data_IF_256469270747
#
_entry.id   IF_256469270747
#
_cell.length_a   1.000
_cell.length_b   1.000
_cell.length_c   1.000
_cell.angle_alpha   90.00
_cell.angle_beta   90.00
_cell.angle_gamma   90.00
#
_symmetry.space_group_name_H-M   'P 1'
#
loop_
_entity.id
_entity.type
_entity.pdbx_description
1 polymer ?
#
# COMPACT_ATOMS: atom_id res chain seq x y z
N UNK A 1 -17.32 14.79 -16.04
CA UNK A 1 -17.45 14.70 -15.04
C UNK A 1 -16.81 13.32 -13.66
N UNK A 2 -16.44 13.09 -12.51
CA UNK A 2 -16.36 12.01 -12.02
C UNK A 2 -17.15 11.66 -11.41
N UNK A 3 -17.95 10.32 -11.68
CA UNK A 3 -19.27 9.96 -11.33
C UNK A 3 -19.34 8.29 -11.16
N UNK A 4 -17.99 7.43 -11.10
CA UNK A 4 -18.26 5.98 -11.09
C UNK A 4 -19.12 5.31 -11.86
N UNK A 5 -19.66 5.53 -13.22
CA UNK A 5 -20.32 4.96 -14.03
C UNK A 5 -19.59 3.41 -14.53
N UNK A 6 -20.92 2.57 -14.09
CA UNK A 6 -20.70 1.23 -14.96
C UNK A 6 -20.28 0.86 -15.79
N UNK A 7 -19.16 -0.06 -16.16
CA UNK A 7 -18.75 -0.30 -17.25
C UNK A 7 -18.72 -2.03 -17.09
N UNK A 8 -18.59 -2.52 -18.81
CA UNK A 8 -17.90 -3.81 -18.57
C UNK A 8 -16.63 -4.35 -18.43
N UNK A 9 -15.92 -5.88 -18.73
CA UNK A 9 -14.73 -5.87 -18.46
C UNK A 9 -13.90 -5.02 -19.41
N UNK A 10 -14.62 -4.69 -20.71
CA UNK A 10 -13.68 -4.50 -21.60
C UNK A 10 -13.46 -2.72 -21.54
N UNK A 11 -14.12 -2.25 -20.78
CA UNK A 11 -14.30 -0.90 -20.13
C UNK A 11 -15.21 0.13 -21.52
N UNK A 12 -16.65 -0.77 -21.54
CA UNK A 12 -17.72 -0.32 -22.63
C UNK A 12 -18.56 0.49 -21.60
N UNK A 13 -19.11 1.14 -21.56
CA UNK A 13 -20.48 1.65 -21.15
C UNK A 13 -21.68 0.93 -20.72
N UNK A 14 -22.11 0.80 -19.62
CA UNK A 14 -23.81 -0.18 -19.35
C UNK A 14 -24.57 0.34 -18.90
N UNK A 15 -25.49 -0.04 -19.46
CA UNK A 15 -26.98 0.56 -18.12
C UNK A 15 -25.97 0.13 -16.92
N UNK A 16 -26.95 1.81 -16.08
CA UNK A 16 -26.44 1.81 -14.51
C UNK A 16 -27.45 0.85 -14.12
N UNK A 17 -28.73 0.49 -14.29
CA UNK A 17 -29.73 -0.40 -14.04
C UNK A 17 -29.44 -1.86 -14.10
N UNK A 18 -28.27 -1.97 -15.06
CA UNK A 18 -27.95 -3.56 -15.67
C UNK A 18 -27.52 -4.43 -14.46
N UNK A 19 -28.13 -5.87 -14.21
CA UNK A 19 -27.62 -6.56 -13.05
C UNK A 19 -26.13 -6.81 -13.19
N UNK A 20 -25.41 -7.06 -11.89
CA UNK A 20 -23.78 -7.33 -12.12
C UNK A 20 -23.66 -8.77 -12.84
N UNK A 21 -22.32 -8.39 -14.08
CA UNK A 21 -22.32 -9.93 -14.71
C UNK A 21 -22.67 -11.10 -13.49
N UNK A 22 -22.81 -12.32 -14.19
CA UNK A 22 -22.63 -13.50 -12.95
C UNK A 22 -21.45 -13.44 -12.31
N UNK A 23 -21.44 -13.40 -11.28
CA UNK A 23 -20.18 -13.88 -10.94
C UNK A 23 -20.16 -15.58 -10.42
N UNK A 24 -19.23 -15.90 -10.94
CA UNK A 24 -18.60 -17.15 -10.75
C UNK A 24 -17.94 -17.10 -9.43
N UNK A 25 -19.51 -17.11 -8.41
CA UNK A 25 -18.70 -17.60 -7.24
C UNK A 25 -18.45 -18.85 -7.30
N UNK A 26 -17.10 -18.71 -7.02
CA UNK A 26 -16.99 -20.30 -6.72
C UNK A 26 -17.94 -21.17 -5.47
N UNK A 27 -18.69 -22.03 -6.33
CA UNK A 27 -19.26 -22.91 -5.71
C UNK A 27 -19.39 -23.19 -4.73
N UNK A 28 -20.70 -23.38 -3.91
CA UNK A 28 -20.47 -23.45 -2.22
C UNK A 28 -19.70 -24.21 -2.14
N UNK A 29 -19.54 -25.37 -2.96
CA UNK A 29 -18.51 -26.49 -2.87
C UNK A 29 -17.09 -26.65 -3.01
N UNK A 30 -16.73 -24.88 -3.77
CA UNK A 30 -15.20 -24.97 -4.41
C UNK A 30 -14.48 -24.45 -3.05
N UNK A 31 -13.66 -25.55 -2.98
CA UNK A 31 -12.53 -25.17 -1.85
C UNK A 31 -11.25 -25.35 -2.42
N UNK A 32 -11.26 -25.14 -3.35
CA UNK A 32 -9.52 -25.12 -4.15
C UNK A 32 -8.59 -23.92 -3.18
N UNK A 33 -7.62 -24.04 -3.03
CA UNK A 33 -7.10 -25.76 -3.89
C UNK A 33 -7.22 -26.52 -2.80
N UNK A 34 -8.11 -26.89 -1.62
CA UNK A 34 -8.72 -27.79 -0.63
C UNK A 34 -9.43 -28.55 -1.50
N UNK A 35 -9.31 -29.63 -0.63
CA UNK A 35 -10.14 -31.15 -1.10
C UNK A 35 -11.70 -30.85 -0.65
N UNK A 36 -11.73 -30.25 0.63
CA UNK A 36 -12.98 -29.88 1.64
C UNK A 36 -12.72 -28.81 2.35
N UNK A 37 -14.25 -28.23 2.99
CA UNK A 37 -14.50 -27.69 3.99
C UNK A 37 -13.54 -28.02 5.48
N UNK A 38 -13.59 -29.26 6.06
CA UNK A 38 -12.81 -29.64 7.23
C UNK A 38 -10.89 -29.27 6.63
N UNK A 39 -10.42 -29.84 5.73
CA UNK A 39 -9.03 -29.53 5.22
C UNK A 39 -8.66 -28.21 5.16
N UNK A 40 -9.78 -27.15 4.92
CA UNK A 40 -9.63 -25.84 4.99
C UNK A 40 -9.14 -25.12 6.32
N UNK A 41 -10.17 -25.63 7.34
CA UNK A 41 -10.37 -25.47 8.63
C UNK A 41 -9.36 -26.04 9.59
N UNK A 42 -9.12 -27.24 9.02
CA UNK A 42 -7.78 -28.05 9.67
C UNK A 42 -6.46 -27.01 9.46
N UNK A 43 -6.28 -26.43 8.18
CA UNK A 43 -4.94 -25.45 7.63
C UNK A 43 -5.33 -24.21 8.54
N UNK A 44 -6.14 -23.92 8.49
CA UNK A 44 -6.83 -22.52 9.45
C UNK A 44 -6.41 -22.21 10.36
N UNK A 45 -6.84 -24.03 11.40
CA UNK A 45 -6.56 -23.88 12.52
C UNK A 45 -5.49 -24.15 13.31
N UNK A 46 -4.45 -24.89 12.32
CA UNK A 46 -3.00 -25.29 12.78
C UNK A 46 -2.05 -24.22 12.10
N UNK A 47 -2.71 -23.59 11.54
CA UNK A 47 -1.38 -22.42 11.35
C UNK A 47 -1.91 -21.03 11.43
N UNK A 48 -3.31 -20.49 11.36
CA UNK A 48 -2.90 -19.24 11.58
C UNK A 48 -3.45 -19.00 13.77
N UNK A 49 -4.63 -19.93 13.74
CA UNK A 49 -5.15 -19.94 14.84
C UNK A 49 -4.25 -20.06 16.23
N UNK A 50 -3.53 -21.46 16.09
CA UNK A 50 -2.61 -22.30 16.92
C UNK A 50 -1.35 -21.89 17.12
N UNK A 51 -1.16 -21.98 15.65
CA UNK A 51 0.62 -21.38 15.21
C UNK A 51 1.31 -22.17 15.21
N UNK A 52 0.98 -23.62 15.51
CA UNK A 52 1.80 -25.08 15.23
C UNK A 52 3.21 -24.96 14.71
N UNK A 53 4.22 -25.38 15.54
CA UNK A 53 5.54 -25.82 14.86
C UNK A 53 5.25 -27.10 13.79
N UNK A 54 6.07 -26.88 12.88
CA UNK A 54 5.99 -27.76 11.82
C UNK A 54 6.03 -29.10 12.23
N UNK A 55 7.08 -29.72 12.90
CA UNK A 55 7.29 -31.16 13.88
C UNK A 55 5.92 -30.99 14.62
N UNK A 56 5.44 -30.50 15.48
CA UNK A 56 3.89 -30.75 15.87
C UNK A 56 2.93 -30.94 14.62
N UNK A 57 2.85 -30.51 13.83
CA UNK A 57 1.95 -30.66 12.73
C UNK A 57 1.90 -32.10 12.37
N UNK A 58 3.41 -32.50 11.97
CA UNK A 58 3.30 -33.48 11.41
C UNK A 58 3.44 -35.08 12.21
N UNK A 59 3.24 -34.49 13.78
CA UNK A 59 3.08 -35.43 14.53
C UNK A 59 1.34 -35.54 14.76
N UNK A 60 0.99 -34.48 14.74
CA UNK A 60 -0.64 -34.57 14.78
C UNK A 60 -1.27 -35.53 13.77
N UNK A 61 -0.76 -34.99 12.32
CA UNK A 61 -0.83 -35.74 11.41
C UNK A 61 -0.51 -37.40 10.98
N UNK A 62 0.20 -37.93 11.73
CA UNK A 62 1.23 -39.09 12.16
C UNK A 62 0.05 -39.72 13.01
N UNK A 63 -0.46 -38.93 14.09
CA UNK A 63 -1.75 -39.85 14.98
C UNK A 63 -2.94 -39.82 14.25
N UNK A 64 -3.37 -38.97 13.20
CA UNK A 64 -4.35 -39.22 12.49
C UNK A 64 -4.55 -40.45 11.67
N UNK A 65 -3.64 -40.39 11.05
CA UNK A 65 -3.09 -41.67 10.22
C UNK A 65 -3.11 -42.84 10.68
N UNK A 66 -2.58 -43.04 11.57
CA UNK A 66 -2.95 -44.57 12.55
C UNK A 66 -4.35 -44.56 13.31
N UNK A 67 -4.98 -43.54 13.12
CA UNK A 67 -6.28 -43.67 13.70
C UNK A 67 -7.23 -44.31 12.75
N UNK A 68 -7.00 -43.32 11.37
CA UNK A 68 -7.95 -43.39 9.78
C UNK A 68 -7.28 -45.01 8.96
N UNK A 69 -6.17 -45.13 9.26
CA UNK A 69 -5.66 -46.32 8.64
C UNK A 69 -6.80 -47.95 9.04
N UNK A 70 -7.74 -47.57 10.35
CA UNK A 70 -8.78 -48.68 9.88
C UNK A 70 -10.15 -48.65 9.88
N UNK A 71 -9.72 -47.35 9.01
CA UNK A 71 -11.33 -46.72 8.35
C UNK A 71 -10.98 -46.90 6.24
N UNK A 72 -9.72 -47.54 6.50
CA UNK A 72 -9.40 -46.57 5.25
C UNK A 72 -9.09 -45.81 4.46
N UNK A 73 -8.94 -44.19 5.22
CA UNK A 73 -9.43 -43.41 4.98
C UNK A 73 -7.31 -42.66 5.71
N UNK A 74 -7.23 -41.32 4.92
CA UNK A 74 -6.12 -40.82 5.01
C UNK A 74 -6.25 -39.67 5.61
N UNK A 75 -5.39 -38.63 6.66
CA UNK A 75 -5.33 -37.82 7.37
C UNK A 75 -5.37 -36.71 5.98
N UNK A 76 -6.13 -35.46 6.30
CA UNK A 76 -6.12 -34.30 5.68
C UNK A 76 -5.06 -33.63 4.84
N UNK A 77 -3.75 -33.84 5.38
CA UNK A 77 -2.61 -33.36 4.89
C UNK A 77 -1.88 -34.95 5.22
N UNK A 78 -0.87 -34.86 4.31
CA UNK A 78 0.42 -35.94 3.85
C UNK A 78 1.43 -35.48 5.56
N UNK A 79 1.49 -33.60 5.32
CA UNK A 79 2.47 -33.78 6.17
C UNK A 79 2.63 -31.77 6.39
N UNK A 80 3.75 -31.41 6.79
CA UNK A 80 3.20 -29.76 7.08
C UNK A 80 3.91 -29.24 5.52
N UNK A 81 4.63 -29.97 5.05
CA UNK A 81 5.08 -29.31 3.27
C UNK A 81 3.98 -29.33 2.45
N UNK A 82 2.89 -30.24 2.41
CA UNK A 82 1.60 -30.97 1.54
C UNK A 82 0.98 -29.68 2.24
N UNK A 83 0.78 -29.60 3.35
CA UNK A 83 -0.32 -28.43 4.33
C UNK A 83 0.25 -26.89 3.93
N UNK A 84 1.68 -26.58 3.81
CA UNK A 84 2.29 -25.35 3.63
C UNK A 84 2.21 -25.22 1.92
N UNK A 85 2.34 -26.19 1.14
CA UNK A 85 2.00 -26.04 -0.37
C UNK A 85 0.64 -25.63 -0.60
N UNK A 86 -0.51 -26.64 0.31
CA UNK A 86 -2.11 -26.07 -0.13
C UNK A 86 -2.16 -24.74 0.43
N UNK A 87 -1.39 -24.00 1.63
CA UNK A 87 -1.73 -22.75 1.57
C UNK A 87 -1.22 -21.81 1.04
N UNK A 88 -0.06 -22.13 0.03
CA UNK A 88 0.80 -21.05 -0.84
C UNK A 88 -0.27 -21.26 -1.89
N UNK A 89 -0.42 -22.29 -2.36
CA UNK A 89 -1.44 -22.92 -3.36
C UNK A 89 -2.47 -21.92 -3.69
N UNK A 90 -2.91 -21.09 -3.03
CA UNK A 90 -4.47 -20.49 -2.68
C UNK A 90 -4.78 -19.63 -3.20
N UNK A 91 -5.33 -19.50 -4.23
CA UNK A 91 -5.68 -18.62 -5.27
C UNK A 91 -6.24 -17.75 -4.92
N UNK A 92 -7.19 -17.49 -3.89
CA UNK A 92 -7.91 -16.80 -3.09
C UNK A 92 -6.90 -15.95 -1.80
N UNK A 93 -5.86 -15.43 -2.36
CA UNK A 93 -4.83 -14.80 -1.63
C UNK A 93 -4.31 -13.73 -2.06
N UNK A 94 -3.48 -13.24 -1.01
CA UNK A 94 -2.44 -11.87 -1.40
C UNK A 94 -1.48 -12.15 -2.48
N UNK A 95 -1.31 -10.98 -2.58
CA UNK A 95 -0.38 -10.46 -3.58
C UNK A 95 0.60 -10.86 -3.83
N UNK A 96 1.37 -11.44 -4.32
CA UNK A 96 2.83 -12.00 -4.21
C UNK A 96 3.58 -11.07 -3.66
N UNK A 97 4.90 -11.44 -2.88
CA UNK A 97 5.93 -10.40 -2.41
C UNK A 97 6.93 -10.25 -3.44
N UNK A 98 7.04 -8.70 -4.18
CA UNK A 98 8.50 -8.62 -5.10
C UNK A 98 9.61 -7.99 -4.53
N UNK A 99 10.44 -8.37 -4.72
CA UNK A 99 11.78 -7.66 -4.12
C UNK A 99 12.77 -7.02 -5.05
N UNK A 100 13.40 -5.71 -4.66
CA UNK A 100 14.63 -5.12 -5.28
C UNK A 100 15.31 -4.45 -4.65
N UNK A 101 16.93 -4.87 -4.66
CA UNK A 101 18.14 -4.09 -3.91
C UNK A 101 18.26 -2.66 -4.57
N UNK A 102 18.52 -0.99 -3.64
CA UNK A 102 19.19 -0.29 -3.39
C UNK A 102 20.82 -0.27 -3.14
N UNK A 103 21.68 0.58 -3.89
CA UNK A 103 23.12 0.58 -3.13
C UNK A 103 23.49 2.11 -3.85
N UNK A 104 24.20 2.57 -2.76
CA UNK A 104 24.98 3.51 -3.17
C UNK A 104 25.70 3.81 -4.42
N UNK A 105 25.39 5.11 -5.60
CA UNK A 105 25.77 5.20 -6.47
C UNK A 105 26.85 6.08 -6.85
N UNK A 106 26.95 7.17 -5.29
CA UNK A 106 27.72 8.04 -5.23
C UNK A 106 29.86 7.90 -5.46
N UNK A 107 30.23 9.25 -5.33
CA UNK A 107 31.62 9.16 -4.97
C UNK A 107 32.27 8.54 -3.67
N UNK A 108 32.79 7.40 -3.74
CA UNK A 108 32.98 6.67 -2.48
C UNK A 108 34.82 7.33 -2.25
N UNK A 109 35.28 7.64 -0.85
CA UNK A 109 36.33 7.88 -0.80
C UNK A 109 37.17 6.62 -1.15
N UNK A 110 39.19 7.26 -1.11
CA UNK A 110 39.95 6.58 -1.66
C UNK A 110 40.52 5.24 -0.79
N UNK A 111 40.15 5.84 0.58
CA UNK A 111 40.43 4.94 1.66
C UNK A 111 39.49 4.61 2.90
N UNK A 112 38.81 3.50 3.31
CA UNK A 112 38.06 3.57 4.76
C UNK A 112 36.79 3.88 4.29
N UNK A 113 36.18 3.12 3.22
CA UNK A 113 35.30 2.92 2.62
C UNK A 113 33.69 2.69 3.89
N UNK A 114 33.05 3.66 4.72
CA UNK A 114 32.49 3.86 5.03
C UNK A 114 31.27 2.18 4.58
N UNK A 115 31.06 0.79 5.58
CA UNK A 115 30.45 -0.18 5.09
C UNK A 115 28.94 0.04 4.00
N UNK A 116 28.36 1.56 4.78
CA UNK A 116 26.97 2.08 4.10
C UNK A 116 27.22 2.06 2.91
N UNK A 117 28.26 2.77 2.18
CA UNK A 117 28.39 2.45 0.90
C UNK A 117 28.57 1.85 -0.05
N UNK A 118 28.92 0.45 0.52
CA UNK A 118 29.03 -0.45 -0.07
C UNK A 118 27.90 -1.56 0.25
N UNK A 119 27.32 -1.05 1.01
CA UNK A 119 25.91 -2.12 1.22
C UNK A 119 24.95 -2.25 0.33
N UNK A 120 24.40 -3.34 0.06
CA UNK A 120 23.22 -3.69 -0.74
C UNK A 120 21.64 -3.62 0.45
N UNK A 121 20.73 -2.77 -0.12
CA UNK A 121 19.76 -2.65 0.38
C UNK A 121 18.09 -3.16 0.12
N UNK A 122 17.99 -4.46 0.53
CA UNK A 122 16.92 -4.77 0.03
C UNK A 122 15.63 -4.56 0.50
N UNK A 123 14.28 -4.24 -0.45
CA UNK A 123 13.42 -3.55 -0.11
C UNK A 123 12.27 -4.95 -0.63
N UNK A 124 11.44 -5.23 0.29
CA UNK A 124 10.28 -6.58 -0.39
C UNK A 124 9.37 -5.37 -0.36
N UNK A 125 8.17 -5.31 -1.34
CA UNK A 125 6.90 -4.71 -1.24
C UNK A 125 6.05 -5.82 -2.36
N UNK A 126 4.45 -5.28 -2.05
CA UNK A 126 3.63 -6.25 -2.47
C UNK A 126 3.26 -5.02 -3.67
N UNK A 127 2.80 -5.42 -4.95
CA UNK A 127 2.40 -4.34 -6.10
C UNK A 127 1.23 -3.67 -5.46
N UNK A 128 1.35 -2.50 -5.18
CA UNK A 128 0.53 -1.76 -4.81
C UNK A 128 -0.99 -1.77 -5.86
N UNK A 129 -0.83 -1.30 -7.19
CA UNK A 129 -1.59 -1.84 -8.37
C UNK A 129 -2.77 -3.24 -8.14
N UNK A 130 -1.73 -4.30 -8.44
CA UNK A 130 -2.33 -5.21 -7.68
C UNK A 130 -3.36 -5.36 -5.85
N UNK A 131 -2.79 -4.85 -5.20
CA UNK A 131 -3.06 -4.93 -3.59
C UNK A 131 -4.80 -4.19 -3.96
N UNK A 132 -4.58 -2.82 -4.80
CA UNK A 132 -5.91 -2.23 -4.66
C UNK A 132 -7.07 -2.71 -5.58
N UNK A 133 -6.71 -3.62 -6.82
CA UNK A 133 -7.25 -4.36 -7.68
C UNK A 133 -8.12 -5.64 -7.12
N UNK A 134 -6.73 -6.27 -5.88
CA UNK A 134 -7.53 -6.93 -5.03
C UNK A 134 -9.04 -6.86 -3.92
N UNK A 135 -8.42 -5.61 -3.32
CA UNK A 135 -9.05 -4.65 -2.52
C UNK A 135 -10.64 -4.04 -3.06
N UNK A 136 -10.78 -3.87 -4.43
CA UNK A 136 -11.68 -3.39 -5.02
C UNK A 136 -12.79 -4.13 -5.36
N UNK A 137 -12.36 -5.38 -5.57
CA UNK A 137 -13.03 -6.57 -6.63
C UNK A 137 -13.58 -7.58 -5.41
N UNK A 138 -13.25 -6.71 -3.82
CA UNK A 138 -13.77 -7.89 -2.81
C UNK A 138 -14.98 -7.67 -2.46
N UNK A 139 -16.45 -8.46 -3.00
CA UNK A 139 -17.74 -8.37 -2.98
C UNK A 139 -18.09 -8.05 -1.09
N UNK A 140 -16.95 -8.47 0.11
CA UNK A 140 -17.12 -8.23 1.04
C UNK A 140 -17.45 -6.46 1.23
N UNK A 141 -17.35 -5.59 0.73
CA UNK A 141 -17.17 -4.26 0.88
C UNK A 141 -18.24 -3.50 -0.44
N UNK A 142 -19.03 -4.71 -0.10
CA UNK A 142 -20.39 -4.02 -1.56
C UNK A 142 -21.39 -3.32 -0.51
N UNK A 143 -21.92 -1.77 -1.01
CA UNK A 143 -22.56 -0.96 -0.30
C UNK A 143 -21.59 0.03 0.58
N UNK A 144 -20.43 -0.61 0.69
CA UNK A 144 -19.59 0.32 1.46
C UNK A 144 -18.68 1.34 0.78
N UNK A 145 -18.85 1.26 -0.49
CA UNK A 145 -17.62 1.78 -1.41
C UNK A 145 -18.39 3.39 -1.93
N UNK A 146 -17.83 4.07 -1.92
CA UNK A 146 -18.50 5.46 -2.87
C UNK A 146 -17.46 6.07 -3.79
N UNK A 147 -18.14 5.77 -5.00
CA UNK A 147 -17.31 5.87 -6.35
C UNK A 147 -17.19 7.07 -6.60
N UNK A 148 -17.73 8.46 -6.00
CA UNK A 148 -17.25 10.09 -6.54
C UNK A 148 -17.69 10.47 -5.06
N UNK A 149 -16.54 11.61 -5.30
CA UNK A 149 -16.71 12.36 -4.06
C UNK A 149 -18.37 12.81 -3.92
N UNK A 150 -18.36 13.47 -2.61
CA UNK A 150 -19.76 13.99 -2.56
C UNK A 150 -19.65 15.16 -1.28
N UNK A 151 -20.84 16.35 -1.13
CA UNK A 151 -20.84 17.18 0.45
C UNK A 151 -21.85 16.69 0.31
N UNK A 152 -21.83 16.47 2.36
CA UNK A 152 -22.62 15.95 3.35
C UNK A 152 -23.32 17.43 3.95
N UNK A 153 -24.63 17.96 4.43
CA UNK A 153 -24.65 19.10 4.93
C UNK A 153 -25.77 18.63 6.19
N UNK A 154 -25.21 19.56 7.13
CA UNK A 154 -26.88 19.46 8.28
C UNK A 154 -27.96 19.46 7.62
N UNK A 155 -29.16 19.50 8.41
CA UNK A 155 -30.50 20.40 8.01
C UNK A 155 -30.07 21.67 8.42
N UNK A 156 -28.64 22.86 9.17
CA UNK A 156 -28.69 23.53 9.69
C UNK A 156 -28.24 24.41 8.25
N UNK A 157 -28.02 23.42 6.84
CA UNK A 157 -26.85 23.75 5.77
C UNK A 157 -25.30 24.28 5.78
N UNK A 158 -24.78 23.29 7.16
CA UNK A 158 -23.57 23.41 7.52
C UNK A 158 -23.18 21.92 6.63
N UNK A 159 -21.64 21.84 6.32
CA UNK A 159 -20.95 20.52 5.43
C UNK A 159 -20.28 20.14 6.91
N UNK A 160 -20.38 18.78 7.08
CA UNK A 160 -20.13 17.76 7.79
C UNK A 160 -18.87 16.92 7.24
N UNK A 161 -17.96 16.68 7.63
CA UNK A 161 -17.43 15.85 7.18
C UNK A 161 -17.03 14.71 8.16
N UNK A 162 -17.51 13.47 7.33
CA UNK A 162 -17.81 12.27 8.23
C UNK A 162 -16.74 11.06 7.66
N UNK A 163 -16.76 11.01 6.11
CA UNK A 163 -16.38 10.12 5.27
C UNK A 163 -14.58 10.67 4.44
N UNK A 164 -13.82 10.38 4.19
CA UNK A 164 -12.33 11.04 3.20
C UNK A 164 -12.98 11.51 2.05
N UNK A 165 -13.80 10.84 1.20
CA UNK A 165 -14.76 11.04 -0.01
C UNK A 165 -15.64 12.28 0.25
N UNK A 166 -16.36 12.98 1.22
CA UNK A 166 -16.76 14.35 1.62
C UNK A 166 -15.67 15.61 1.67
N UNK A 167 -14.76 14.90 1.97
CA UNK A 167 -13.54 16.31 1.97
C UNK A 167 -13.33 17.24 0.83
N UNK A 168 -13.16 18.07 0.52
CA UNK A 168 -12.80 19.49 -0.65
C UNK A 168 -11.18 18.64 -1.30
N UNK A 169 -10.74 18.19 -0.67
CA UNK A 169 -9.52 17.52 -1.45
C UNK A 169 -9.76 16.41 -2.40
N UNK A 170 -10.90 15.30 -2.05
CA UNK A 170 -11.60 14.65 -2.57
C UNK A 170 -12.24 14.95 -4.15
N UNK A 171 -13.07 16.26 -3.64
CA UNK A 171 -13.70 17.31 -4.97
C UNK A 171 -12.46 17.46 -5.71
N UNK A 172 -11.61 18.56 -4.97
CA UNK A 172 -10.27 19.20 -5.88
C UNK A 172 -9.77 17.75 -7.05
N UNK A 173 -9.49 17.12 -6.96
CA UNK A 173 -9.14 16.04 -7.38
C UNK A 173 -9.83 15.24 -8.68
N UNK A 174 -11.24 15.42 -8.31
CA UNK A 174 -12.11 14.59 -8.98
C UNK A 174 -12.25 16.21 -10.13
N UNK A 175 -11.81 17.43 -9.45
CA UNK A 175 -12.23 18.44 -10.80
C UNK A 175 -11.21 18.22 -11.26
N UNK A 176 -9.90 18.59 -11.45
CA UNK A 176 -9.11 18.49 -11.90
C UNK A 176 -8.23 16.85 -12.77
N UNK A 177 -9.13 15.36 -12.05
CA UNK A 177 -8.70 14.81 -13.25
C UNK A 177 -9.89 14.79 -14.63
N UNK A 178 -11.50 15.35 -14.40
CA UNK A 178 -12.55 15.71 -15.43
C UNK A 178 -11.90 16.74 -15.93
N UNK A 179 -10.98 17.91 -15.96
CA UNK A 179 -10.52 18.25 -17.25
C UNK A 179 -9.59 17.39 -18.23
N UNK A 180 -9.30 16.35 -18.08
CA UNK A 180 -9.30 15.41 -19.24
C UNK A 180 -11.46 14.45 -19.37
N UNK A 181 -11.19 14.90 -20.86
CA UNK A 181 -12.84 14.36 -21.09
C UNK A 181 -12.61 12.78 -21.27
N UNK A 182 -11.64 12.57 -21.69
CA UNK A 182 -11.36 10.96 -21.51
C UNK A 182 -12.09 10.34 -20.11
N UNK A 183 -11.48 10.85 -19.29
CA UNK A 183 -11.68 10.49 -17.73
C UNK A 183 -13.08 11.00 -17.30
N UNK A 184 -14.13 11.64 -17.91
CA UNK A 184 -15.48 11.52 -17.72
C UNK A 184 -16.41 10.23 -16.90
N UNK A 185 -17.43 9.78 -16.30
CA UNK A 185 -17.25 8.80 -16.05
C UNK A 185 -16.41 8.02 -15.28
N UNK A 186 -15.51 8.41 -14.88
CA UNK A 186 -14.75 7.43 -14.34
C UNK A 186 -14.64 7.72 -12.61
N UNK A 187 -14.21 6.64 -11.90
CA UNK A 187 -13.85 6.81 -10.60
C UNK A 187 -12.91 7.18 -10.17
N UNK A 188 -12.53 8.04 -8.92
CA UNK A 188 -11.20 8.44 -8.04
C UNK A 188 -11.32 7.36 -6.98
N UNK A 189 -9.87 6.78 -6.90
CA UNK A 189 -9.83 5.88 -5.76
C UNK A 189 -8.15 6.50 -5.30
N UNK A 190 -8.52 7.33 -3.80
CA UNK A 190 -6.91 8.11 -3.12
C UNK A 190 -6.67 6.47 -2.46
N UNK A 191 -5.35 6.48 -2.66
CA UNK A 191 -4.18 5.69 -1.76
C UNK A 191 -3.73 6.72 -0.60
N UNK A 192 -4.02 5.42 1.01
CA UNK A 192 -3.92 6.32 2.11
C UNK A 192 -2.36 5.69 2.12
N UNK A 193 -1.45 6.08 2.53
CA UNK A 193 0.03 5.23 2.74
C UNK A 193 0.14 6.15 4.40
N UNK A 194 0.92 5.06 4.99
CA UNK A 194 1.47 4.69 6.24
C UNK A 194 2.89 4.07 6.65
N UNK A 195 3.70 5.00 7.15
CA UNK A 195 4.97 3.97 7.27
C UNK A 195 4.93 4.30 9.30
N UNK A 196 5.49 3.24 9.82
CA UNK A 196 5.97 3.63 11.16
C UNK A 196 7.43 2.55 11.69
N UNK A 197 8.69 3.50 12.00
CA UNK A 197 9.48 2.70 11.92
C UNK A 197 9.51 1.51 13.68
N UNK A 198 9.22 0.57 13.31
CA UNK A 198 9.22 -0.41 14.48
C UNK A 198 10.01 -1.05 15.18
N UNK A 199 10.31 -1.33 16.39
CA UNK A 199 11.64 -2.70 17.26
C UNK A 199 10.90 -3.83 17.45
N UNK A 200 11.67 -4.97 16.83
CA UNK A 200 10.91 -5.92 16.93
C UNK A 200 11.33 -6.80 17.92
N UNK A 201 12.73 -6.58 18.53
CA UNK A 201 13.08 -7.71 19.50
C UNK A 201 14.21 -6.41 20.10
N UNK A 202 13.98 -6.52 21.53
CA UNK A 202 14.78 -5.92 22.66
C UNK A 202 16.14 -7.00 23.27
N UNK A 203 15.46 -8.73 23.30
CA UNK A 203 16.12 -9.67 23.54
C UNK A 203 17.62 -10.04 23.24
N UNK A 204 17.71 -9.85 21.98
CA UNK A 204 18.31 -11.42 21.28
C UNK A 204 18.64 -10.35 19.56
N UNK A 205 18.71 -9.35 19.20
CA UNK A 205 19.29 -8.41 18.37
C UNK A 205 18.52 -6.94 18.27
N UNK A 206 18.61 -6.18 17.78
CA UNK A 206 18.56 -4.63 17.70
C UNK A 206 17.92 -4.95 15.81
N UNK A 207 16.92 -5.52 15.61
CA UNK A 207 16.28 -5.75 14.24
C UNK A 207 15.34 -4.76 14.18
N UNK A 208 15.48 -3.54 13.41
CA UNK A 208 14.20 -2.70 13.04
C UNK A 208 13.68 -3.14 11.96
N UNK A 209 12.47 -3.15 11.69
CA UNK A 209 11.61 -2.87 10.53
C UNK A 209 10.88 -1.34 10.41
N UNK A 210 10.75 -0.99 9.00
CA UNK A 210 10.31 -0.21 8.44
C UNK A 210 8.79 -0.43 7.50
N UNK A 211 7.71 -1.10 8.39
CA UNK A 211 6.94 -1.13 7.83
C UNK A 211 5.99 -0.46 6.89
N UNK A 212 5.69 -0.73 5.68
CA UNK A 212 4.97 0.42 4.78
C UNK A 212 3.36 -0.51 4.64
N UNK A 213 2.55 0.68 4.85
CA UNK A 213 0.80 0.12 5.25
C UNK A 213 -0.17 0.85 3.87
N UNK A 214 -0.50 0.28 3.46
CA UNK A 214 -1.89 0.83 2.40
C UNK A 214 -3.40 0.86 2.45
N UNK A 215 -3.84 1.88 2.40
CA UNK A 215 -5.44 1.86 2.21
C UNK A 215 -5.86 2.37 1.36
N UNK A 216 -7.27 2.06 1.38
CA UNK A 216 -7.98 2.89 0.23
C UNK A 216 -9.08 3.64 0.88
N UNK A 217 -9.17 4.77 0.48
CA UNK A 217 -10.39 5.92 1.22
C UNK A 217 -11.56 5.94 0.56
N UNK A 218 -12.03 5.33 -0.34
CA UNK A 218 -13.37 5.29 -1.17
C UNK A 218 -14.74 4.48 -0.04
N UNK A 219 -13.76 3.24 1.24
CA UNK A 219 -14.64 2.75 1.91
C UNK A 219 -15.07 3.58 3.31
N UNK A 220 -16.58 3.24 3.68
CA UNK A 220 -17.12 3.56 4.53
C UNK A 220 -16.38 4.02 5.44
N UNK A 221 -15.90 4.92 6.75
CA UNK A 221 -15.42 4.18 7.95
C UNK A 221 -15.98 3.43 9.10
N UNK A 222 -17.29 3.11 8.67
CA UNK A 222 -17.86 1.72 10.19
C UNK A 222 -17.54 0.63 9.72
N UNK A 223 -17.03 0.33 7.77
CA UNK A 223 -16.30 -0.84 7.13
C UNK A 223 -15.10 -0.89 7.97
N UNK A 224 -14.64 -0.10 7.68
CA UNK A 224 -13.10 -0.22 8.41
C UNK A 224 -12.69 -0.30 9.63
N UNK A 225 -13.82 -0.40 10.28
CA UNK A 225 -13.87 -0.74 12.12
C UNK A 225 -14.28 -2.36 12.02
N UNK A 226 -14.32 -2.77 10.97
CA UNK A 226 -14.92 -4.47 11.07
C UNK A 226 -13.79 -5.39 10.44
N UNK A 227 -12.51 -5.16 10.98
CA UNK A 227 -11.22 -6.26 10.59
C UNK A 227 -11.75 -6.89 9.39
N UNK A 228 -12.14 -6.10 8.27
CA UNK A 228 -12.01 -6.53 6.98
C UNK A 228 -10.89 -6.23 5.91
N UNK A 229 -9.79 -5.88 6.51
CA UNK A 229 -8.25 -5.63 5.59
C UNK A 229 -8.16 -4.19 5.03
N UNK A 230 -8.86 -3.93 5.23
CA UNK A 230 -9.05 -2.29 5.19
C UNK A 230 -7.55 -1.52 5.14
N UNK A 231 -6.74 -2.00 6.02
CA UNK A 231 -5.39 -1.51 5.86
C UNK A 231 -4.31 -2.82 6.00
N UNK A 232 -3.79 -2.63 4.43
CA UNK A 232 -2.95 -4.13 3.98
C UNK A 232 -1.19 -3.35 4.16
N UNK A 233 -0.34 -4.55 4.75
CA UNK A 233 0.76 -4.19 4.45
C UNK A 233 1.55 -4.58 3.18
N UNK A 234 2.03 -3.38 2.45
CA UNK A 234 2.18 -3.81 1.18
C UNK A 234 4.09 -3.59 1.04
N UNK A 235 5.11 -3.34 2.09
CA UNK A 235 6.38 -3.10 2.28
C UNK A 235 7.09 -3.52 3.40
N UNK A 236 8.70 -3.73 3.56
CA UNK A 236 9.49 -3.58 4.58
C UNK A 236 10.47 -2.58 4.04
N UNK A 237 10.30 -1.33 4.11
CA UNK A 237 11.82 -0.36 3.36
C UNK A 237 12.91 -1.19 4.27
N UNK A 238 14.01 -0.82 3.56
CA UNK A 238 15.29 -0.79 3.68
C UNK A 238 15.57 0.14 4.75
N UNK A 239 16.08 -0.36 5.92
CA UNK A 239 16.95 0.39 6.99
C UNK A 239 18.70 0.61 7.16
N UNK A 240 19.25 1.67 6.54
CA UNK A 240 21.15 1.25 6.50
C UNK A 240 20.85 1.19 8.06
N UNK A 241 22.08 0.42 8.36
CA UNK A 241 23.17 0.20 9.48
C UNK A 241 24.37 0.89 9.42
N UNK A 242 24.61 1.94 10.22
CA UNK A 242 26.00 2.95 10.42
C UNK A 242 26.37 2.50 11.72
N UNK A 243 28.12 2.60 11.81
CA UNK A 243 28.60 2.97 13.19
C UNK A 243 28.07 4.61 13.85
N UNK A 244 27.98 4.56 15.14
CA UNK A 244 27.51 5.85 15.86
C UNK A 244 28.49 7.15 14.94
N UNK A 245 29.64 7.07 14.78
CA UNK A 245 30.27 7.59 14.35
C UNK A 245 30.71 8.63 12.87
N UNK A 246 29.09 8.04 12.33
CA UNK A 246 28.84 8.21 10.87
C UNK A 246 27.36 8.73 10.52
N UNK A 247 26.45 8.76 12.01
CA UNK A 247 25.37 9.01 12.00
C UNK A 247 24.70 10.81 11.60
N UNK A 248 26.02 11.98 12.04
CA UNK A 248 26.03 12.97 11.87
C UNK A 248 26.75 13.49 10.79
N UNK A 249 26.86 12.36 9.95
CA UNK A 249 28.16 12.82 8.43
C UNK A 249 26.53 13.33 7.59
N UNK A 250 26.76 14.28 6.82
CA UNK A 250 25.46 14.86 6.12
C UNK A 250 25.29 13.78 4.79
N UNK A 251 26.50 13.37 4.47
CA UNK A 251 26.04 12.43 3.33
C UNK A 251 25.59 10.99 3.16
N UNK A 252 25.66 10.58 4.79
CA UNK A 252 25.02 9.41 4.96
C UNK A 252 23.24 9.84 5.19
N UNK A 253 23.02 10.50 6.15
CA UNK A 253 21.85 11.36 6.27
C UNK A 253 21.03 11.54 4.81
N UNK A 254 21.78 12.37 3.38
CA UNK A 254 21.40 12.10 2.44
C UNK A 254 21.21 10.87 1.57
N UNK A 255 21.96 10.18 2.04
CA UNK A 255 22.33 8.81 1.31
C UNK A 255 20.78 7.49 2.01
N UNK A 256 20.43 8.19 3.02
CA UNK A 256 18.82 7.45 4.03
C UNK A 256 18.06 8.10 3.50
N UNK A 257 17.98 9.05 3.39
CA UNK A 257 16.67 10.21 2.76
C UNK A 257 16.31 9.41 1.18
N UNK A 258 17.48 9.16 0.06
CA UNK A 258 17.84 8.99 -1.04
C UNK A 258 16.85 7.84 -1.19
N UNK A 259 17.38 6.60 0.00
CA UNK A 259 17.32 5.57 0.02
C UNK A 259 16.01 5.33 0.02
N UNK A 260 14.98 5.66 1.13
CA UNK A 260 13.64 6.07 1.55
C UNK A 260 12.88 5.98 0.39
N UNK A 261 13.14 7.61 -0.11
CA UNK A 261 12.53 8.02 -0.99
C UNK A 261 12.34 7.20 -2.88
N UNK A 262 13.92 6.64 -2.77
CA UNK A 262 13.47 5.69 -4.02
C UNK A 262 12.90 4.46 -4.04
N UNK A 263 12.82 3.81 -2.64
CA UNK A 263 12.68 2.77 -2.08
C UNK A 263 10.82 2.79 -2.95
N UNK A 264 10.21 3.94 -2.36
CA UNK A 264 8.75 4.68 -2.39
C UNK A 264 8.39 4.65 -3.80
N UNK A 265 9.60 5.54 -4.58
CA UNK A 265 9.04 5.60 -6.02
C UNK A 265 8.70 4.77 -6.95
N UNK A 266 9.84 3.51 -6.31
CA UNK A 266 10.36 2.17 -7.19
C UNK A 266 8.82 1.15 -7.21
N UNK A 267 7.79 1.27 -5.53
CA UNK A 267 7.18 0.70 -5.21
C UNK A 267 5.73 0.57 -5.95
N UNK A 268 5.56 2.57 -5.83
CA UNK A 268 4.07 2.86 -6.06
C UNK A 268 4.29 3.18 -8.29
N UNK A 269 5.61 2.74 -8.74
CA UNK A 269 5.98 3.20 -9.93
C UNK A 269 4.63 2.66 -10.82
N UNK A 270 4.13 1.19 -10.44
CA UNK A 270 3.24 0.73 -11.20
C UNK A 270 1.97 1.46 -10.98
N UNK A 271 1.18 2.40 -10.48
CA UNK A 271 -0.04 2.59 -10.77
C UNK A 271 0.54 4.02 -10.82
N UNK A 272 1.97 4.83 -11.42
CA UNK A 272 1.83 5.87 -12.05
C UNK A 272 1.25 6.23 -13.39
N UNK A 273 1.14 5.39 -14.25
CA UNK A 273 0.26 5.26 -15.38
C UNK A 273 -1.08 5.85 -14.99
N UNK A 274 -2.04 4.93 -14.14
CA UNK A 274 -3.60 5.07 -14.18
C UNK A 274 -3.83 6.40 -12.85
N UNK A 275 -2.91 7.05 -12.74
CA UNK A 275 -3.37 8.77 -11.94
C UNK A 275 -3.04 9.66 -13.33
N UNK A 276 -3.07 9.48 -14.33
CA UNK A 276 -3.49 10.56 -15.83
C UNK A 276 -4.86 9.80 -16.43
N UNK A 277 -4.50 8.88 -16.75
CA UNK A 277 -5.41 7.47 -17.47
C UNK A 277 -6.60 6.99 -16.53
N UNK A 278 -7.40 6.25 -16.98
CA UNK A 278 -7.96 4.51 -16.14
C UNK A 278 -7.14 3.67 -15.82
N UNK A 279 -7.73 3.26 -15.27
CA UNK A 279 -7.57 1.38 -15.52
C UNK A 279 -8.91 1.10 -15.78
N UNK A 280 -9.41 -0.27 -15.82
CA UNK A 280 -10.57 -0.78 -16.12
C UNK A 280 -10.50 -1.80 -14.86
N UNK A 281 -11.07 -1.53 -13.76
CA UNK A 281 -11.07 -2.43 -12.36
C UNK A 281 -12.35 -2.64 -12.07
N UNK A 282 -12.74 -3.85 -11.66
CA UNK A 282 -13.78 -4.32 -10.80
C UNK A 282 -13.90 -4.20 -9.16
N UNK A 283 -15.42 -3.52 -8.88
CA UNK A 283 -16.05 -3.37 -7.92
C UNK A 283 -16.89 -4.59 -7.11
N UNK A 284 -16.63 -4.37 -5.56
CA UNK A 284 -17.94 -5.13 -4.89
C UNK A 284 -19.02 -5.36 -5.60
N UNK A 285 -19.63 -4.77 -6.09
CA UNK A 285 -20.71 -4.85 -6.86
C UNK A 285 -21.05 -5.76 -8.09
N UNK A 286 -19.73 -6.52 -8.09
CA UNK A 286 -19.75 -6.50 -9.20
C UNK A 286 -19.46 -6.34 -10.99
N UNK A 287 -19.60 -5.07 -11.38
CA UNK A 287 -19.54 -4.09 -12.15
C UNK A 287 -17.89 -3.45 -12.43
N UNK A 288 -17.32 -3.50 -13.51
CA UNK A 288 -16.22 -2.49 -13.47
C UNK A 288 -16.57 -1.18 -14.11
N UNK A 289 -15.58 -0.84 -13.45
CA UNK A 289 -15.40 1.06 -13.79
C UNK A 289 -13.98 1.32 -13.99
N UNK A 290 -14.35 2.59 -15.06
CA UNK A 290 -13.05 3.09 -15.22
C UNK A 290 -11.91 3.67 -14.02
N UNK A 291 -11.04 3.31 -13.60
CA UNK A 291 -10.31 3.80 -12.04
C UNK A 291 -9.47 5.02 -12.41
N UNK A 292 -9.10 5.77 -12.43
CA UNK A 292 -7.89 6.74 -11.62
C UNK A 292 -7.70 6.69 -10.18
N UNK A 293 -6.72 6.76 -9.80
CA UNK A 293 -5.81 6.44 -8.59
C UNK A 293 -5.08 7.78 -9.01
N UNK A 294 -4.44 7.80 -6.61
CA UNK A 294 -4.23 8.97 -6.88
C UNK A 294 -3.71 8.73 -5.33
N UNK A 295 -2.40 9.33 -5.11
CA UNK A 295 -1.65 9.02 -3.56
C UNK A 295 -2.19 10.33 -2.73
N UNK A 296 -3.24 9.47 -2.09
CA UNK A 296 -3.61 10.83 -1.28
C UNK A 296 -2.71 10.85 -0.04
N UNK A 297 -3.67 11.02 1.46
CA UNK A 297 -2.60 11.21 2.88
C UNK A 297 -1.58 10.55 2.94
N UNK A 298 -0.54 10.59 3.49
CA UNK A 298 0.65 9.90 3.99
C UNK A 298 0.94 10.33 5.15
N UNK A 299 0.55 9.27 6.51
CA UNK A 299 0.39 9.29 7.87
C UNK A 299 1.29 8.96 8.59
N UNK A 300 2.03 9.82 9.25
CA UNK A 300 3.86 9.53 9.11
C UNK A 300 3.97 10.49 10.46
N UNK A 301 5.02 9.89 11.50
CA UNK A 301 5.24 10.86 12.57
C UNK A 301 6.22 11.63 11.69
N UNK A 302 6.72 13.12 13.19
CA UNK A 302 7.51 14.19 12.17
C UNK A 302 8.46 13.74 11.78
N UNK A 303 9.70 13.05 12.78
CA UNK A 303 10.47 12.77 12.08
C UNK A 303 10.45 12.12 10.58
N UNK A 304 9.64 11.29 10.48
CA UNK A 304 9.57 10.76 9.00
C UNK A 304 8.62 11.45 8.04
N UNK A 305 7.53 12.72 8.25
CA UNK A 305 7.31 13.89 7.47
C UNK A 305 8.24 14.51 6.62
N UNK A 306 9.26 15.04 8.00
CA UNK A 306 10.84 15.36 7.63
C UNK A 306 11.21 14.96 6.46
N UNK A 307 11.44 13.12 6.65
CA UNK A 307 12.04 12.52 5.85
C UNK A 307 11.41 12.60 4.23
N UNK A 308 9.79 13.16 4.53
CA UNK A 308 8.73 11.98 3.52
C UNK A 308 9.33 14.01 2.68
N UNK A 309 9.21 14.91 3.12
CA UNK A 309 8.81 16.22 2.51
C UNK A 309 9.90 16.52 2.10
N UNK A 310 11.78 16.38 2.11
CA UNK A 310 12.65 16.72 2.47
C UNK A 310 13.09 17.97 2.61
N UNK A 311 12.12 18.53 3.86
CA UNK A 311 12.37 19.28 5.03
C UNK A 311 13.50 19.24 5.98
N UNK A 312 13.96 20.12 6.15
CA UNK A 312 15.30 20.68 7.11
C UNK A 312 14.44 20.36 9.04
N UNK A 313 14.83 19.55 9.89
CA UNK A 313 14.61 19.74 10.87
C UNK A 313 14.12 20.77 11.77
N UNK A 314 12.89 20.59 12.54
CA UNK A 314 12.54 21.94 13.35
C UNK A 314 11.59 23.22 11.95
N UNK A 315 11.32 22.72 11.24
CA UNK A 315 10.74 23.36 10.06
C UNK A 315 9.29 22.78 9.91
N UNK A 316 8.53 23.36 9.08
CA UNK A 316 7.08 22.94 8.89
C UNK A 316 6.20 22.47 8.38
N UNK A 317 6.60 20.95 7.61
CA UNK A 317 6.53 20.32 6.69
C UNK A 317 5.36 20.41 5.63
N UNK A 318 4.47 21.14 6.40
CA UNK A 318 2.71 21.90 5.30
C UNK A 318 3.26 23.44 5.03
N UNK A 319 3.45 24.39 6.25
CA UNK A 319 3.60 25.65 6.29
C UNK A 319 4.74 26.16 5.12
N UNK A 320 5.16 25.60 4.54
CA UNK A 320 6.84 26.36 3.99
C UNK A 320 6.53 26.48 2.91
N UNK A 321 6.02 25.82 1.28
CA UNK A 321 5.99 25.94 -0.15
C UNK A 321 4.66 24.80 -0.32
N UNK A 322 4.41 25.06 -1.59
CA UNK A 322 3.62 24.07 -2.24
C UNK A 322 4.58 23.27 -3.56
N UNK A 323 4.48 22.09 -3.81
CA UNK A 323 5.49 21.63 -4.50
C UNK A 323 6.09 22.06 -5.91
N UNK A 324 5.23 23.23 -6.50
CA UNK A 324 5.48 23.89 -7.70
C UNK A 324 6.23 24.37 -7.28
N UNK A 325 6.90 25.58 -6.24
CA UNK A 325 7.66 26.31 -5.76
C UNK A 325 8.78 25.71 -5.20
N UNK A 326 8.80 24.86 -4.93
CA UNK A 326 9.87 23.58 -4.29
C UNK A 326 10.56 23.29 -5.06
N UNK A 327 10.74 22.96 -6.80
CA UNK A 327 10.70 22.53 -7.76
C UNK A 327 12.05 23.72 -8.58
N UNK A 328 11.41 25.04 -7.96
CA UNK A 328 11.51 26.47 -8.86
C UNK A 328 12.83 26.65 -7.53
N UNK A 329 12.36 26.71 -7.17
CA UNK A 329 13.19 27.02 -5.59
C UNK A 329 15.05 26.10 -5.52
N UNK A 330 14.19 24.74 -5.40
CA UNK A 330 15.95 24.07 -6.22
C UNK A 330 16.63 24.69 -7.06
N UNK A 331 15.93 24.67 -8.20
CA UNK A 331 16.57 24.73 -9.67
C UNK A 331 17.64 26.52 -9.53
N UNK A 332 16.50 27.25 -8.94
CA UNK A 332 17.22 28.81 -8.27
C UNK A 332 18.12 29.02 -7.98
N UNK A 333 18.08 28.27 -6.54
CA UNK A 333 18.84 28.71 -5.14
C UNK A 333 20.23 27.52 -4.84
N UNK A 334 20.95 27.96 -4.52
CA UNK A 334 22.26 27.30 -3.96
C UNK A 334 22.06 26.40 -2.45
N UNK A 335 22.65 25.41 -2.83
CA UNK A 335 22.17 24.26 -1.32
C UNK A 335 21.66 25.12 -0.36
N UNK A 336 22.78 26.37 0.21
CA UNK A 336 22.68 27.06 1.57
C UNK A 336 21.61 27.80 1.52
N UNK A 337 20.95 28.57 0.75
CA UNK A 337 19.92 29.56 0.40
C UNK A 337 18.64 28.04 0.59
N UNK A 338 18.53 27.59 -0.02
CA UNK A 338 17.46 26.76 0.11
C UNK A 338 17.58 26.55 1.79
N UNK A 339 18.19 25.71 1.96
CA UNK A 339 18.72 25.53 3.32
C UNK A 339 18.40 26.48 4.50
N UNK A 340 18.97 27.36 4.77
CA UNK A 340 18.72 28.58 5.39
C UNK A 340 17.81 29.33 5.49
N UNK A 341 17.31 29.66 4.84
CA UNK A 341 16.36 30.46 4.18
C UNK A 341 14.77 29.78 3.94
N UNK A 342 14.83 28.92 3.36
CA UNK A 342 13.70 28.21 3.10
C UNK A 342 13.41 26.68 3.63
N UNK A 343 14.74 26.20 4.57
CA UNK A 343 14.32 24.74 4.96
C UNK A 343 13.78 23.94 4.30
N UNK A 344 14.61 24.12 2.73
CA UNK A 344 14.50 22.81 2.16
C UNK A 344 15.93 21.85 1.71
N UNK A 345 15.89 20.66 1.49
CA UNK A 345 17.07 19.93 1.02
C UNK A 345 16.86 19.59 -0.32
N UNK A 346 17.63 20.00 -1.00
CA UNK A 346 17.63 20.04 -2.45
C UNK A 346 17.62 18.51 -2.92
N UNK A 347 17.11 18.09 -2.59
CA UNK A 347 16.55 16.46 -3.04
C UNK A 347 14.84 16.53 -3.51
N UNK A 348 14.56 16.17 -4.52
CA UNK A 348 13.12 16.50 -4.83
C UNK A 348 11.85 15.10 -4.03
N UNK A 349 11.29 15.38 -3.56
CA UNK A 349 10.26 14.17 -2.63
C UNK A 349 9.97 13.45 -3.71
N UNK A 350 9.59 11.97 -3.92
CA UNK A 350 9.19 10.86 -4.38
C UNK A 350 7.78 11.15 -5.25
N UNK A 351 7.06 11.90 -4.42
CA UNK A 351 5.63 12.62 -5.08
C UNK A 351 5.82 13.53 -6.02
N UNK A 352 6.99 14.21 -6.55
CA UNK A 352 7.65 14.47 -7.46
C UNK A 352 7.22 14.38 -8.74
N UNK A 353 7.27 12.72 -8.69
CA UNK A 353 7.09 12.00 -10.08
C UNK A 353 5.99 11.67 -10.69
N UNK A 354 5.10 12.18 -9.48
CA UNK A 354 3.63 11.25 -9.31
C UNK A 354 2.68 12.45 -10.03
N UNK A 355 1.63 12.30 -10.80
CA UNK A 355 0.71 13.38 -11.06
C UNK A 355 -0.31 13.62 -10.08
N UNK A 356 -0.39 14.88 -9.54
CA UNK A 356 -1.46 15.49 -8.46
C UNK A 356 -1.20 15.08 -7.01
N UNK A 357 0.20 14.52 -6.98
CA UNK A 357 0.59 14.24 -5.43
C UNK A 357 1.63 15.49 -4.89
N UNK A 358 1.41 16.42 -4.32
CA UNK A 358 1.76 17.78 -3.53
C UNK A 358 2.22 16.62 -2.19
N UNK A 359 3.31 16.39 -1.82
CA UNK A 359 3.77 15.92 -0.43
C UNK A 359 3.31 16.70 0.56
N UNK A 360 3.63 18.31 0.06
CA UNK A 360 2.98 19.19 1.51
C UNK A 360 1.59 19.30 1.81
N UNK A 361 1.10 18.97 1.17
CA UNK A 361 -0.76 18.84 1.13
C UNK A 361 -0.73 17.64 1.53
N UNK A 362 -0.37 16.54 1.03
CA UNK A 362 -0.82 15.04 1.54
C UNK A 362 0.11 14.53 3.39
N UNK A 363 0.64 15.22 3.74
CA UNK A 363 1.46 14.58 4.91
C UNK A 363 0.22 15.27 5.93
N UNK A 364 -0.19 14.27 7.04
CA UNK A 364 -0.80 14.42 8.19
C UNK A 364 -0.46 14.57 9.56
#
# INVERSE_FOLDING_TARGET
>A
FVLGLKRDANGAFIDQDAPPPPHMDALPTDWMPYDNCAEFETAEFLFMRNQMSAKQIDTLLDLWAVTLIKHNNAPQFANHRDMYATIDATPLGDTPWKSFTLCYNGAKPKQDVPLWMDGQYDVWYRDPLEMMCSILANCAFDGGIKYSPYHDYTTEDKQYWKNFMSGDWAWKQADDIARNEENHGSTFVPLIIGSDKTVVSVTTGQTKYHPLYLSIRNLHNSVQQAHRNGVVLIGFLAIPKSTKEHNDDIKYRNFRRRLFQRSLAKIFESVKPFMENFDVTSFPDGHYRCTVYGLGPYIADYPEQILLSGVVQNWCPRCIIKLSHTELLIKQLTYKQAWDEYGIIADLPFTNDFPRADIHELLS
#
